data_IF_701629338054
#
_entry.id   IF_701629338054
#
_cell.length_a   1.000
_cell.length_b   1.000
_cell.length_c   1.000
_cell.angle_alpha   90.00
_cell.angle_beta   90.00
_cell.angle_gamma   90.00
#
_symmetry.space_group_name_H-M   'P 1'
#
loop_
_entity.id
_entity.type
_entity.pdbx_description
1 polymer ?
#
# COMPACT_ATOMS: atom_id res chain seq x y z
N UNK A 1 -3.16 -21.77 16.00
CA UNK A 1 -2.52 -21.04 15.33
C UNK A 1 -1.87 -21.16 14.46
N UNK A 2 -1.55 -20.76 13.15
CA UNK A 2 -1.15 -21.11 11.86
C UNK A 2 0.50 -19.93 11.68
N UNK A 3 1.39 -20.59 11.78
CA UNK A 3 2.77 -20.04 11.35
C UNK A 3 3.10 -19.57 10.30
N UNK A 4 4.01 -18.42 10.57
CA UNK A 4 4.85 -18.01 9.01
C UNK A 4 5.93 -18.76 9.04
N UNK A 5 6.49 -19.10 7.92
CA UNK A 5 7.83 -19.97 7.30
C UNK A 5 8.87 -19.48 7.28
N UNK A 6 8.50 -17.57 7.08
CA UNK A 6 9.63 -16.92 6.83
C UNK A 6 10.03 -15.77 7.75
N UNK A 7 8.99 -15.82 8.87
CA UNK A 7 9.31 -14.42 9.98
C UNK A 7 8.57 -15.10 10.96
N UNK A 8 8.23 -14.47 12.02
CA UNK A 8 7.87 -14.74 13.59
C UNK A 8 6.89 -14.73 13.50
N UNK A 9 6.02 -14.48 12.84
CA UNK A 9 4.25 -13.93 12.79
C UNK A 9 3.50 -14.72 12.62
N UNK A 10 2.47 -14.92 13.99
CA UNK A 10 1.56 -15.77 13.91
C UNK A 10 0.09 -15.43 13.49
N UNK A 11 -0.91 -16.08 13.01
CA UNK A 11 -2.55 -16.02 12.91
C UNK A 11 -3.31 -17.00 13.03
N UNK A 12 -4.91 -16.30 13.55
CA UNK A 12 -5.60 -17.39 13.79
C UNK A 12 -6.52 -18.11 12.92
N UNK A 13 -6.46 -18.16 11.72
CA UNK A 13 -7.13 -17.84 10.78
C UNK A 13 -6.10 -18.35 9.27
N UNK A 14 -6.05 -19.65 9.20
CA UNK A 14 -5.42 -19.75 7.52
C UNK A 14 -5.37 -18.82 6.37
N UNK A 15 -6.60 -18.42 6.26
CA UNK A 15 -6.78 -17.28 5.47
C UNK A 15 -5.94 -15.83 5.86
N UNK A 16 -5.42 -15.37 6.76
CA UNK A 16 -4.59 -14.57 7.22
C UNK A 16 -2.95 -14.84 7.20
N UNK A 17 -2.80 -16.17 6.96
CA UNK A 17 -1.53 -16.40 7.04
C UNK A 17 -1.13 -16.52 5.19
N UNK A 18 -2.63 -17.20 4.42
CA UNK A 18 -2.05 -16.93 3.23
C UNK A 18 -1.70 -15.68 2.63
N UNK A 19 -2.98 -14.61 3.11
CA UNK A 19 -2.52 -13.20 3.04
C UNK A 19 -1.61 -12.27 3.35
N UNK A 20 -0.71 -12.65 4.46
CA UNK A 20 0.31 -12.32 4.76
C UNK A 20 1.47 -13.06 3.75
N UNK A 21 1.46 -14.22 3.54
CA UNK A 21 2.51 -15.15 2.70
C UNK A 21 2.50 -14.11 1.39
N UNK A 22 0.87 -13.99 0.44
CA UNK A 22 0.95 -13.02 -0.28
C UNK A 22 1.22 -11.88 -0.81
N UNK A 23 2.04 -11.17 0.53
CA UNK A 23 1.71 -9.53 0.20
C UNK A 23 3.44 -9.28 0.57
N UNK A 24 3.46 -10.32 1.64
CA UNK A 24 4.91 -9.61 2.31
C UNK A 24 6.21 -10.80 1.72
N UNK A 25 5.98 -11.74 1.31
CA UNK A 25 6.95 -13.13 0.35
C UNK A 25 6.73 -13.31 -0.47
N UNK A 26 5.98 -12.72 -1.49
CA UNK A 26 5.26 -12.92 -2.94
C UNK A 26 6.48 -13.49 -4.16
N UNK A 27 7.48 -12.07 -3.55
CA UNK A 27 8.30 -11.99 -4.26
C UNK A 27 9.88 -12.85 -4.03
N UNK A 28 9.94 -13.20 -2.59
CA UNK A 28 10.93 -13.57 -2.07
C UNK A 28 11.42 -15.49 -2.16
N UNK A 29 10.48 -16.02 -2.33
CA UNK A 29 10.73 -17.66 -2.58
C UNK A 29 9.63 -18.27 -3.56
N UNK A 30 10.65 -19.46 -4.34
CA UNK A 30 9.63 -20.24 -4.98
C UNK A 30 8.77 -21.17 -3.95
N UNK A 31 9.70 -21.24 -2.98
CA UNK A 31 8.98 -22.64 -1.99
C UNK A 31 8.33 -21.88 -0.51
N UNK A 32 7.44 -22.84 -0.49
CA UNK A 32 6.71 -22.35 0.81
C UNK A 32 6.62 -23.66 1.73
N UNK A 33 7.67 -23.68 2.84
CA UNK A 33 7.60 -24.45 3.99
C UNK A 33 6.64 -24.73 5.26
N UNK A 34 5.87 -25.42 5.33
CA UNK A 34 4.94 -25.93 6.79
C UNK A 34 5.86 -25.86 7.63
N UNK A 35 5.33 -25.17 8.88
CA UNK A 35 5.97 -25.29 10.03
C UNK A 35 4.84 -25.12 11.39
N UNK A 36 3.86 -26.19 10.79
CA UNK A 36 3.06 -26.55 11.53
C UNK A 36 3.65 -27.84 12.49
N UNK A 37 3.19 -27.95 13.80
CA UNK A 37 3.50 -28.92 15.04
C UNK A 37 3.17 -30.25 14.23
N UNK A 38 4.48 -30.81 13.99
CA UNK A 38 5.03 -32.21 13.17
C UNK A 38 4.57 -32.09 11.63
N UNK A 39 5.15 -30.57 11.22
CA UNK A 39 4.79 -30.68 9.69
C UNK A 39 6.01 -30.02 9.07
N UNK A 40 6.57 -30.77 8.33
CA UNK A 40 7.85 -29.98 7.85
C UNK A 40 7.40 -29.99 6.39
N UNK A 41 6.66 -30.04 5.27
CA UNK A 41 6.34 -30.58 3.70
C UNK A 41 6.56 -29.13 2.93
N UNK A 42 7.22 -29.17 2.00
CA UNK A 42 7.57 -27.88 1.68
C UNK A 42 6.43 -27.90 -0.39
N UNK A 43 6.30 -26.71 -0.88
CA UNK A 43 5.13 -26.30 -1.76
C UNK A 43 5.92 -25.08 -2.80
N UNK A 44 5.64 -25.98 -4.05
CA UNK A 44 6.39 -25.17 -5.05
C UNK A 44 5.39 -23.80 -5.25
N UNK A 45 4.27 -23.87 -5.03
CA UNK A 45 2.86 -22.81 -5.20
C UNK A 45 1.81 -22.81 -3.83
N UNK A 46 1.67 -21.39 -3.84
CA UNK A 46 0.71 -20.63 -2.77
C UNK A 46 -0.60 -21.47 -2.81
N UNK A 47 -1.04 -21.72 -3.62
CA UNK A 47 -2.42 -22.68 -3.89
C UNK A 47 -2.42 -23.85 -3.31
N UNK A 48 -0.99 -24.79 -3.55
CA UNK A 48 -0.86 -26.68 -2.90
C UNK A 48 -0.58 -26.32 -1.27
N UNK A 49 0.40 -24.80 -0.70
CA UNK A 49 -0.14 -25.04 0.67
C UNK A 49 -1.13 -24.61 1.15
N UNK A 50 -2.00 -23.46 0.93
CA UNK A 50 -3.36 -23.34 1.27
C UNK A 50 -4.11 -24.76 1.45
N UNK A 51 -4.25 -25.30 0.45
CA UNK A 51 -4.92 -26.71 0.50
C UNK A 51 -4.20 -27.52 1.71
N UNK A 52 -3.22 -27.50 1.61
CA UNK A 52 -2.30 -28.33 2.81
C UNK A 52 -2.39 -28.24 4.04
N UNK A 53 -2.56 -26.97 3.99
CA UNK A 53 -3.34 -26.26 5.91
C UNK A 53 -4.52 -26.03 6.07
N UNK A 54 -5.16 -26.35 4.49
CA UNK A 54 -6.57 -26.71 5.33
C UNK A 54 -7.47 -28.37 5.60
N UNK A 55 -5.92 -28.96 4.38
CA UNK A 55 -6.46 -30.54 5.10
C UNK A 55 -5.95 -31.71 6.19
N UNK A 56 -5.26 -30.92 6.30
CA UNK A 56 -3.59 -31.70 7.45
C UNK A 56 -3.62 -30.56 8.68
N UNK A 57 -3.98 -28.78 8.86
CA UNK A 57 -4.15 -28.29 9.79
C UNK A 57 -5.37 -27.46 10.26
N UNK A 58 -6.13 -27.60 9.58
CA UNK A 58 -7.59 -26.84 9.77
C UNK A 58 -8.03 -28.17 11.06
N UNK A 59 -8.76 -27.45 12.09
CA UNK A 59 -9.20 -28.41 12.96
C UNK A 59 -10.33 -28.51 12.42
N UNK A 60 -10.74 -30.13 12.08
CA UNK A 60 -11.47 -30.67 11.73
C UNK A 60 -13.22 -29.98 13.06
N UNK A 61 -13.54 -28.92 12.81
CA UNK A 61 -15.00 -28.72 13.21
C UNK A 61 -15.47 -29.67 13.05
N UNK A 62 -15.99 -30.70 13.93
CA UNK A 62 -17.06 -31.70 13.69
C UNK A 62 -17.91 -31.17 13.54
N UNK A 63 -18.64 -30.43 12.64
CA UNK A 63 -19.79 -30.37 12.21
C UNK A 63 -20.70 -31.47 11.54
N UNK A 64 -21.05 -31.93 12.73
CA UNK A 64 -22.04 -32.73 12.52
C UNK A 64 -23.17 -32.14 11.67
N UNK A 65 -23.08 -32.63 9.99
CA UNK A 65 -23.89 -32.36 9.66
C UNK A 65 -24.61 -33.45 9.35
N UNK A 66 -25.67 -33.64 9.67
CA UNK A 66 -27.19 -34.62 9.48
C UNK A 66 -27.07 -35.06 8.24
N UNK A 67 -26.83 -36.11 7.55
CA UNK A 67 -26.90 -36.22 6.43
C UNK A 67 -27.90 -36.98 5.88
N UNK A 68 -29.04 -35.39 5.54
CA UNK A 68 -30.20 -35.69 5.18
C UNK A 68 -30.51 -35.28 3.30
N UNK A 69 -30.32 -35.09 2.37
CA UNK A 69 -29.94 -35.05 0.82
C UNK A 69 -28.93 -35.49 0.09
N UNK A 70 -28.75 -36.29 -0.17
CA UNK A 70 -28.03 -36.15 -1.26
C UNK A 70 -28.99 -36.56 -3.01
N UNK A 71 -28.11 -35.18 -3.17
CA UNK A 71 -29.11 -35.17 -4.53
C UNK A 71 -28.35 -35.34 -5.53
N UNK A 72 -29.40 -36.47 -6.02
CA UNK A 72 -28.87 -37.62 -7.48
C UNK A 72 -28.41 -36.64 -8.55
N UNK A 73 -27.56 -36.02 -9.22
CA UNK A 73 -27.73 -35.65 -10.41
C UNK A 73 -27.05 -36.85 -11.69
N UNK A 74 -28.69 -37.01 -11.91
CA UNK A 74 -28.34 -37.73 -13.42
C UNK A 74 -28.15 -36.63 -14.42
N UNK A 75 -27.64 -36.97 -15.18
CA UNK A 75 -27.13 -36.46 -16.79
C UNK A 75 -28.12 -37.01 -17.43
N UNK A 76 -29.30 -36.03 -17.95
CA UNK A 76 -29.79 -36.87 -18.86
C UNK A 76 -29.58 -35.93 -20.27
N UNK A 77 -29.13 -35.77 -21.39
CA UNK A 77 -29.18 -35.18 -22.45
C UNK A 77 -30.63 -34.30 -23.06
N UNK A 78 -29.86 -33.13 -23.93
CA UNK A 78 -31.18 -32.89 -24.82
C UNK A 78 -31.65 -31.72 -24.51
N UNK A 79 -31.46 -30.60 -25.71
CA UNK A 79 -31.85 -29.47 -25.91
C UNK A 79 -33.07 -29.14 -25.43
N UNK A 80 -32.45 -27.49 -26.27
CA UNK A 80 -33.35 -26.15 -26.64
C UNK A 80 -34.02 -25.53 -25.83
N UNK A 81 -34.28 -24.08 -25.66
CA UNK A 81 -35.23 -23.25 -25.40
C UNK A 81 -34.73 -22.47 -24.01
N UNK A 82 -34.31 -21.07 -24.73
CA UNK A 82 -34.45 -19.87 -23.78
C UNK A 82 -35.42 -19.42 -23.19
N UNK A 83 -35.51 -18.89 -21.81
CA UNK A 83 -35.41 -18.18 -21.50
C UNK A 83 -35.06 -17.82 -19.79
N UNK A 84 -34.62 -16.30 -19.31
CA UNK A 84 -34.84 -15.48 -18.27
C UNK A 84 -33.68 -16.01 -17.51
N UNK A 85 -32.64 -15.66 -17.50
CA UNK A 85 -31.76 -15.15 -16.21
C UNK A 85 -32.40 -14.47 -15.07
N UNK A 86 -33.36 -14.68 -13.89
CA UNK A 86 -33.16 -13.76 -12.29
C UNK A 86 -32.22 -14.33 -11.98
N UNK A 87 -31.20 -13.49 -11.93
CA UNK A 87 -30.28 -14.06 -10.95
C UNK A 87 -30.39 -13.95 -9.40
N UNK A 88 -30.29 -15.00 -8.89
CA UNK A 88 -30.75 -15.31 -7.33
C UNK A 88 -29.58 -14.79 -6.38
N UNK A 89 -29.17 -13.79 -6.41
CA UNK A 89 -28.28 -13.42 -5.30
C UNK A 89 -28.65 -13.78 -4.21
N UNK A 90 -27.38 -15.37 -3.99
CA UNK A 90 -27.25 -15.61 -2.00
C UNK A 90 -26.61 -14.63 -1.25
N UNK A 91 -27.37 -14.21 -0.59
CA UNK A 91 -27.66 -13.13 0.69
C UNK A 91 -26.26 -14.02 1.41
N UNK A 92 -25.36 -13.84 1.27
CA UNK A 92 -24.11 -14.46 2.06
C UNK A 92 -23.71 -13.35 3.64
N UNK A 93 -24.79 -14.28 4.44
CA UNK A 93 -25.08 -13.54 6.31
C UNK A 93 -23.72 -13.38 6.45
N UNK A 94 -22.77 -12.51 6.55
CA UNK A 94 -21.53 -12.54 7.39
C UNK A 94 -21.72 -12.19 8.64
N UNK A 95 -21.94 -13.06 9.62
CA UNK A 95 -22.21 -13.00 10.87
C UNK A 95 -20.14 -13.38 11.80
N UNK A 96 -20.45 -11.92 11.97
CA UNK A 96 -19.17 -11.55 12.38
C UNK A 96 -18.99 -11.89 13.99
N UNK A 97 -18.43 -13.00 14.33
CA UNK A 97 -18.18 -13.58 15.71
C UNK A 97 -17.34 -12.24 16.72
N UNK A 98 -18.33 -11.50 17.20
CA UNK A 98 -17.44 -10.48 18.31
C UNK A 98 -16.44 -11.75 18.96
N UNK A 99 -15.04 -11.39 19.18
CA UNK A 99 -14.31 -11.99 20.55
C UNK A 99 -14.52 -11.14 21.18
N UNK A 100 -15.00 -11.71 22.45
CA UNK A 100 -15.06 -11.15 23.65
C UNK A 100 -13.70 -10.58 23.80
N UNK A 101 -12.98 -9.86 23.96
CA UNK A 101 -12.31 -8.80 24.40
C UNK A 101 -12.43 -7.99 26.21
N UNK A 102 -12.31 -9.32 27.28
CA UNK A 102 -12.72 -9.02 28.29
C UNK A 102 -11.67 -8.48 29.24
N UNK A 103 -10.52 -8.15 29.17
CA UNK A 103 -9.23 -8.70 29.99
C UNK A 103 -8.36 -7.17 29.49
N UNK A 104 -8.76 -5.72 29.45
CA UNK A 104 -7.94 -4.92 29.12
C UNK A 104 -8.35 -3.43 30.34
N UNK A 105 -7.55 -4.49 30.91
CA UNK A 105 -7.82 -2.92 32.19
C UNK A 105 -6.45 -2.30 32.54
N UNK A 106 -5.57 -1.78 31.71
CA UNK A 106 -4.50 -1.25 31.88
C UNK A 106 -4.16 -0.81 30.80
N UNK A 107 -4.30 0.46 29.91
CA UNK A 107 -4.08 0.66 28.00
C UNK A 107 -4.71 1.80 28.40
N UNK A 108 -3.83 3.35 29.43
CA UNK A 108 -4.29 4.06 28.86
C UNK A 108 -3.17 5.00 28.05
N UNK A 109 -1.81 4.55 28.31
CA UNK A 109 -0.66 5.06 27.49
C UNK A 109 -0.49 4.16 26.12
N UNK A 110 -1.57 3.46 25.79
CA UNK A 110 -1.50 2.84 24.35
C UNK A 110 -2.20 3.35 23.19
N UNK A 111 -3.24 4.67 23.31
CA UNK A 111 -4.24 4.76 23.04
C UNK A 111 -2.86 5.66 21.30
N UNK A 112 -1.94 6.47 21.86
CA UNK A 112 -1.47 7.12 20.55
C UNK A 112 -0.86 6.02 19.56
N UNK A 113 -0.99 4.45 20.09
CA UNK A 113 -0.43 3.52 19.01
C UNK A 113 -1.28 3.19 18.16
N UNK A 114 -2.77 3.36 18.25
CA UNK A 114 -3.52 2.49 17.17
C UNK A 114 -3.89 3.98 15.88
N UNK A 115 -3.78 5.25 16.42
CA UNK A 115 -3.79 6.32 15.16
C UNK A 115 -2.74 6.20 14.33
N UNK A 116 -1.35 5.90 15.04
CA UNK A 116 -0.05 5.27 14.07
C UNK A 116 -0.10 4.46 13.85
N UNK A 117 -0.38 3.62 14.61
CA UNK A 117 -0.43 2.15 13.25
C UNK A 117 -2.03 2.24 12.05
N UNK A 118 -2.36 2.90 12.09
CA UNK A 118 -3.45 3.20 11.05
C UNK A 118 -2.82 3.87 10.07
N UNK A 119 -2.13 5.13 10.41
CA UNK A 119 -1.39 6.10 9.45
C UNK A 119 -0.30 5.55 8.80
N UNK A 120 0.77 4.27 9.47
CA UNK A 120 1.39 3.15 9.19
C UNK A 120 1.26 2.79 7.86
N UNK A 121 -0.08 1.83 8.22
CA UNK A 121 -0.40 0.72 7.19
C UNK A 121 -1.04 1.32 6.08
N UNK A 122 -1.88 2.33 6.44
CA UNK A 122 -2.54 3.30 4.96
C UNK A 122 -1.66 4.19 3.83
N UNK A 123 -0.17 4.36 4.80
CA UNK A 123 1.21 4.77 3.67
C UNK A 123 1.75 3.93 3.54
N UNK A 124 1.60 2.66 4.03
CA UNK A 124 2.47 1.58 3.37
C UNK A 124 1.46 0.87 2.00
N UNK A 125 0.57 0.97 2.01
CA UNK A 125 -0.65 0.50 1.06
C UNK A 125 -0.58 1.75 0.29
N UNK A 126 -0.87 3.27 0.56
CA UNK A 126 -0.38 3.80 -0.76
C UNK A 126 0.38 4.08 -1.40
N UNK A 127 1.90 3.38 -1.00
CA UNK A 127 3.25 3.22 -1.23
C UNK A 127 3.36 2.62 -2.25
N UNK A 128 2.63 1.53 -1.82
CA UNK A 128 2.11 -0.07 -2.27
C UNK A 128 1.28 -0.10 -4.04
N UNK A 129 0.46 0.55 -3.62
CA UNK A 129 -0.27 1.61 -4.89
C UNK A 129 0.61 2.11 -5.61
N UNK A 130 1.24 3.20 -5.22
CA UNK A 130 2.34 4.05 -6.26
C UNK A 130 2.96 3.44 -6.73
N UNK A 131 3.76 2.26 -6.10
CA UNK A 131 5.09 1.34 -7.17
C UNK A 131 4.82 0.36 -7.91
N UNK A 132 3.47 0.10 -7.45
CA UNK A 132 3.13 -0.81 -8.42
C UNK A 132 2.66 -0.31 -9.81
N UNK A 133 2.31 0.94 -9.91
CA UNK A 133 2.46 1.75 -10.88
C UNK A 133 3.83 2.04 -12.19
N UNK A 134 4.68 2.69 -11.32
CA UNK A 134 6.38 2.95 -11.28
C UNK A 134 6.91 1.65 -11.88
N UNK A 135 6.49 0.23 -11.49
CA UNK A 135 7.51 -0.53 -11.49
C UNK A 135 6.90 -0.95 -13.61
N UNK A 136 5.96 -0.29 -13.81
CA UNK A 136 5.61 -0.87 -15.22
C UNK A 136 6.71 0.43 -16.35
N UNK A 137 7.18 -0.45 -16.87
CA UNK A 137 8.00 0.52 -17.79
C UNK A 137 7.16 1.43 -19.10
N UNK A 138 6.11 0.76 -19.07
CA UNK A 138 4.94 1.32 -19.80
C UNK A 138 3.99 2.52 -20.19
N UNK A 139 4.51 2.45 -18.55
CA UNK A 139 3.15 3.72 -18.23
C UNK A 139 3.91 4.98 -18.41
N UNK A 140 3.82 5.91 -18.81
CA UNK A 140 4.51 7.46 -18.63
C UNK A 140 3.85 7.76 -17.19
N UNK A 141 5.34 8.67 -16.58
CA UNK A 141 4.92 9.07 -14.98
C UNK A 141 3.58 9.91 -15.26
N UNK A 142 3.42 11.19 -16.33
CA UNK A 142 2.27 11.98 -16.50
C UNK A 142 1.03 11.04 -16.38
N UNK A 143 1.06 9.87 -16.08
CA UNK A 143 -0.38 9.19 -16.80
C UNK A 143 -0.39 8.33 -15.15
N UNK A 144 0.66 8.13 -14.91
CA UNK A 144 0.67 7.45 -12.94
C UNK A 144 0.54 8.71 -12.08
N UNK A 145 1.27 9.94 -12.55
CA UNK A 145 0.48 11.32 -12.01
C UNK A 145 -1.03 11.68 -11.56
N UNK A 146 -1.39 11.10 -13.11
CA UNK A 146 -3.37 11.32 -13.22
C UNK A 146 -4.01 10.58 -12.47
N UNK A 147 -3.45 9.48 -12.68
CA UNK A 147 -4.26 7.82 -12.01
C UNK A 147 -4.27 8.64 -10.39
N UNK A 148 -2.96 8.64 -9.75
CA UNK A 148 -2.84 9.13 -8.18
C UNK A 148 -3.58 10.23 -7.77
N UNK A 149 -4.01 11.50 -8.75
CA UNK A 149 -4.54 12.61 -8.46
C UNK A 149 -6.07 12.10 -8.54
N UNK A 150 -6.16 10.86 -9.17
CA UNK A 150 -7.90 10.93 -9.54
C UNK A 150 -8.56 10.13 -8.50
N UNK A 151 -7.49 9.24 -8.05
CA UNK A 151 -8.09 8.30 -6.82
C UNK A 151 -7.97 8.99 -6.04
N UNK A 152 -6.94 10.06 -5.66
CA UNK A 152 -7.15 11.00 -4.32
C UNK A 152 -8.39 11.74 -4.27
N UNK A 153 -8.70 12.45 -5.50
CA UNK A 153 -9.71 12.93 -5.85
C UNK A 153 -11.39 12.45 -5.70
N UNK A 154 -11.38 11.01 -5.89
CA UNK A 154 -12.56 10.18 -6.05
C UNK A 154 -12.24 9.97 -3.93
N UNK A 155 -11.56 9.54 -3.87
CA UNK A 155 -11.24 9.47 -1.94
C UNK A 155 -11.79 10.05 -1.57
N UNK A 156 -10.78 11.56 -1.76
CA UNK A 156 -11.33 13.08 -0.75
C UNK A 156 -13.16 13.30 -0.62
N UNK A 157 -13.21 13.57 -2.45
CA UNK A 157 -14.77 14.10 -2.44
C UNK A 157 -15.64 13.51 -2.14
N UNK A 158 -15.89 12.40 -2.10
CA UNK A 158 -16.80 11.43 -2.23
C UNK A 158 -17.02 10.50 -1.17
N UNK A 159 -16.32 9.47 -0.45
CA UNK A 159 -16.29 8.48 -0.11
C UNK A 159 -16.01 8.91 1.35
N UNK A 160 -14.78 9.82 1.66
CA UNK A 160 -14.34 9.78 2.84
C UNK A 160 -14.87 11.27 3.36
N UNK A 161 -15.61 12.05 3.17
CA UNK A 161 -16.17 13.14 3.72
C UNK A 161 -17.44 12.39 3.60
N UNK A 162 -18.77 11.57 3.13
CA UNK A 162 -19.77 10.64 3.27
C UNK A 162 -19.98 10.38 4.52
N UNK A 163 -18.10 9.07 4.58
CA UNK A 163 -18.34 8.12 5.87
C UNK A 163 -17.80 8.86 6.89
N UNK A 164 -17.31 10.55 7.00
CA UNK A 164 -16.83 11.24 8.30
C UNK A 164 -18.18 12.01 8.74
N UNK A 165 -19.36 12.27 7.52
CA UNK A 165 -20.32 13.12 8.21
C UNK A 165 -21.04 12.04 8.94
N UNK A 166 -21.34 10.93 8.23
CA UNK A 166 -22.53 9.75 8.84
C UNK A 166 -21.58 8.87 10.12
N UNK A 167 -20.32 9.04 10.08
CA UNK A 167 -20.03 8.55 11.72
C UNK A 167 -19.70 9.87 12.33
N UNK A 168 -19.81 11.01 12.08
CA UNK A 168 -20.13 12.13 13.20
C UNK A 168 -21.42 12.43 13.53
N UNK A 169 -22.22 12.24 12.37
CA UNK A 169 -23.79 12.17 12.82
C UNK A 169 -23.85 10.78 13.92
N UNK A 170 -23.65 9.78 13.86
CA UNK A 170 -23.48 8.99 14.69
C UNK A 170 -22.98 9.22 16.30
N UNK A 171 -21.78 9.81 16.41
CA UNK A 171 -21.01 9.87 17.32
C UNK A 171 -21.86 11.08 18.24
N UNK A 172 -22.39 12.25 17.32
CA UNK A 172 -23.05 13.31 17.73
C UNK A 172 -24.68 12.66 18.39
N UNK A 173 -25.42 11.72 18.40
CA UNK A 173 -26.58 10.99 18.60
C UNK A 173 -25.98 10.03 19.78
N UNK A 174 -24.69 9.60 19.65
CA UNK A 174 -24.31 8.72 21.19
C UNK A 174 -23.47 9.79 22.00
N UNK A 175 -23.67 9.94 23.41
CA UNK A 175 -23.56 10.93 24.14
C UNK A 175 -21.78 10.55 24.55
N UNK A 176 -20.91 10.30 23.74
CA UNK A 176 -19.49 9.50 23.52
C UNK A 176 -18.59 10.55 24.01
N UNK A 177 -17.67 10.70 24.79
CA UNK A 177 -16.91 11.26 25.07
C UNK A 177 -16.15 12.13 24.26
N UNK A 178 -15.44 13.27 24.18
CA UNK A 178 -15.14 14.51 23.17
C UNK A 178 -14.10 13.82 22.57
N UNK A 179 -13.39 13.13 24.10
CA UNK A 179 -11.69 12.52 22.84
C UNK A 179 -11.54 11.26 22.15
N UNK A 180 -12.67 10.85 22.39
CA UNK A 180 -13.06 9.50 20.87
C UNK A 180 -13.14 10.46 19.86
N UNK A 181 -14.41 11.60 19.97
CA UNK A 181 -14.15 12.40 18.33
C UNK A 181 -13.26 12.77 18.13
N UNK A 182 -12.35 13.35 18.95
CA UNK A 182 -11.30 13.66 18.56
C UNK A 182 -10.34 12.99 17.89
N UNK A 183 -10.17 11.79 18.46
CA UNK A 183 -9.52 10.85 17.90
C UNK A 183 -9.48 10.33 16.50
N UNK A 184 -10.97 10.23 16.56
CA UNK A 184 -11.69 9.87 14.68
C UNK A 184 -11.43 10.58 13.83
N UNK A 185 -11.57 12.04 14.01
CA UNK A 185 -11.22 13.38 13.25
C UNK A 185 -9.57 13.16 13.21
N UNK A 186 -8.59 12.92 13.96
CA UNK A 186 -7.44 12.55 13.27
C UNK A 186 -7.24 11.37 12.43
N UNK A 187 -7.95 10.45 12.77
CA UNK A 187 -7.66 9.13 11.63
C UNK A 187 -8.24 9.97 10.50
N UNK A 188 -9.36 10.07 10.40
CA UNK A 188 -9.94 11.06 8.98
C UNK A 188 -8.55 11.76 7.95
N UNK A 189 -8.03 12.67 9.17
CA UNK A 189 -7.26 13.28 8.31
C UNK A 189 -5.83 12.95 8.27
N UNK A 190 -5.55 12.19 9.01
CA UNK A 190 -4.70 10.69 8.20
C UNK A 190 -4.81 10.34 6.79
N UNK A 191 -6.19 9.89 6.90
CA UNK A 191 -6.55 9.20 5.15
C UNK A 191 -6.30 10.63 4.07
N UNK A 192 -6.93 11.76 4.57
CA UNK A 192 -6.44 12.84 3.61
C UNK A 192 -5.23 13.22 3.45
N UNK A 193 -4.12 13.07 3.99
CA UNK A 193 -2.86 13.25 4.14
C UNK A 193 -2.23 11.78 3.41
N UNK A 194 -2.48 10.71 2.93
CA UNK A 194 -2.19 9.55 2.97
C UNK A 194 -1.31 9.35 1.66
N UNK A 195 -1.39 10.15 0.80
CA UNK A 195 -0.58 10.64 -0.96
C UNK A 195 0.35 11.63 0.12
N UNK A 196 0.31 12.13 0.67
CA UNK A 196 1.44 13.40 0.97
C UNK A 196 2.79 13.36 1.56
N UNK A 197 2.29 12.03 2.11
CA UNK A 197 3.58 11.59 2.95
C UNK A 197 5.19 11.71 2.86
N UNK A 198 5.17 11.15 1.40
CA UNK A 198 6.59 10.40 0.94
C UNK A 198 7.47 11.41 -0.16
N UNK A 199 6.19 12.07 -0.51
CA UNK A 199 7.12 12.50 -1.94
C UNK A 199 7.41 14.22 -1.70
N UNK A 200 8.56 14.46 -1.86
CA UNK A 200 9.35 16.41 -1.79
C UNK A 200 8.61 16.75 -2.85
N UNK A 201 7.35 17.75 -2.00
CA UNK A 201 6.96 18.92 -3.01
C UNK A 201 8.38 19.61 -3.96
N UNK A 202 8.01 19.77 -5.13
CA UNK A 202 9.04 20.78 -5.94
C UNK A 202 8.72 22.66 -5.00
N UNK A 203 10.18 22.93 -5.07
CA UNK A 203 9.82 24.38 -4.69
C UNK A 203 9.93 25.33 -5.94
N UNK A 204 9.32 26.54 -6.21
CA UNK A 204 8.74 27.11 -7.36
C UNK A 204 9.92 28.08 -6.52
N UNK A 205 10.06 28.78 -7.90
CA UNK A 205 10.88 29.76 -7.75
C UNK A 205 10.83 31.15 -8.94
N UNK A 206 10.52 32.12 -9.23
CA UNK A 206 10.54 33.40 -10.24
C UNK A 206 12.10 33.09 -10.43
N UNK A 207 12.30 32.60 -12.22
CA UNK A 207 13.43 33.11 -13.26
C UNK A 207 13.16 34.15 -13.91
N UNK A 208 12.21 34.64 -14.20
CA UNK A 208 11.93 35.79 -15.14
C UNK A 208 10.49 36.65 -14.92
N UNK A 209 10.44 37.30 -15.93
CA UNK A 209 9.09 37.60 -16.80
C UNK A 209 8.76 37.26 -18.01
N UNK A 210 7.33 37.40 -17.94
CA UNK A 210 7.48 37.10 -19.58
C UNK A 210 6.10 37.66 -19.78
N UNK A 211 6.28 38.21 -21.21
CA UNK A 211 4.78 39.21 -21.51
C UNK A 211 3.92 38.28 -21.95
N UNK A 212 2.58 38.09 -21.54
CA UNK A 212 1.74 37.34 -22.57
C UNK A 212 0.28 38.63 -22.40
N UNK A 213 0.09 38.13 -23.81
CA UNK A 213 -1.38 38.95 -24.05
C UNK A 213 -2.70 38.67 -23.57
N UNK A 214 -3.46 39.50 -22.91
CA UNK A 214 -4.09 39.01 -22.60
C UNK A 214 -5.52 40.16 -23.60
N UNK A 215 -6.74 39.67 -23.68
CA UNK A 215 -7.52 40.11 -24.27
C UNK A 215 -8.32 40.52 -23.68
N UNK A 216 -9.06 41.81 -23.30
CA UNK A 216 -9.77 42.37 -22.28
C UNK A 216 -10.67 43.64 -22.88
N UNK A 217 -12.31 43.38 -23.33
CA UNK A 217 -13.21 44.51 -24.45
C UNK A 217 -12.73 44.14 -25.30
N UNK A 218 -12.11 43.45 -26.25
CA UNK A 218 -11.90 43.65 -27.57
C UNK A 218 -10.11 44.23 -27.61
N UNK A 219 -9.55 44.88 -26.92
CA UNK A 219 -8.39 44.82 -26.33
C UNK A 219 -7.70 44.32 -26.05
N UNK A 220 -6.51 44.17 -26.87
CA UNK A 220 -4.93 43.41 -26.83
C UNK A 220 -4.26 44.27 -25.69
N UNK A 221 -4.15 43.67 -24.65
CA UNK A 221 -2.82 44.28 -23.86
C UNK A 221 -1.63 43.13 -23.65
N UNK A 222 -0.04 43.38 -23.41
CA UNK A 222 0.71 42.92 -22.69
C UNK A 222 0.44 43.24 -21.48
N UNK A 223 0.60 41.98 -20.53
CA UNK A 223 0.51 41.91 -18.90
C UNK A 223 1.72 40.69 -18.74
N UNK A 224 2.91 41.82 -18.05
CA UNK A 224 4.13 40.92 -17.79
C UNK A 224 3.08 39.71 -16.87
N UNK A 225 3.70 38.68 -16.63
CA UNK A 225 4.01 36.97 -15.88
C UNK A 225 4.83 36.53 -15.43
N UNK A 226 5.06 36.43 -14.25
CA UNK A 226 6.13 35.51 -13.73
C UNK A 226 6.20 34.21 -14.32
N UNK A 227 7.46 34.07 -15.03
CA UNK A 227 8.41 32.95 -15.31
C UNK A 227 8.95 32.09 -14.08
N UNK A 228 7.91 31.22 -13.46
CA UNK A 228 8.35 30.09 -12.62
C UNK A 228 9.00 28.76 -12.80
N UNK A 229 10.09 28.83 -12.63
CA UNK A 229 10.82 26.99 -12.53
C UNK A 229 10.65 26.55 -10.95
N UNK A 230 10.61 25.24 -11.40
CA UNK A 230 10.39 24.01 -10.32
C UNK A 230 12.01 23.27 -10.11
N UNK A 231 12.26 23.15 -9.18
CA UNK A 231 13.11 22.05 -8.62
C UNK A 231 12.78 21.89 -6.75
N UNK A 232 12.99 20.20 -7.43
CA UNK A 232 13.46 19.51 -6.35
C UNK A 232 14.87 19.74 -5.22
N UNK A 233 14.66 20.08 -4.09
CA UNK A 233 15.97 20.17 -2.81
C UNK A 233 16.55 18.79 -2.72
N UNK A 234 17.65 18.75 -3.28
CA UNK A 234 18.60 17.42 -3.07
C UNK A 234 18.92 17.82 -1.74
N UNK A 235 19.14 18.53 -0.94
CA UNK A 235 19.35 18.60 0.59
C UNK A 235 17.59 18.38 1.18
N UNK A 236 16.24 18.45 0.70
CA UNK A 236 15.32 18.05 1.35
C UNK A 236 15.29 16.47 1.02
N UNK A 237 15.79 16.13 -0.16
CA UNK A 237 15.57 14.73 -0.84
C UNK A 237 16.42 13.72 0.28
N UNK A 238 18.24 14.27 0.28
CA UNK A 238 18.89 13.12 0.78
C UNK A 238 18.46 13.28 2.81
N UNK A 239 17.39 14.49 3.16
CA UNK A 239 17.19 14.31 4.86
C UNK A 239 15.75 13.59 4.67
N UNK A 240 15.13 13.38 4.16
CA UNK A 240 13.58 12.77 3.63
C UNK A 240 14.01 11.44 3.57
N UNK A 241 15.15 11.04 2.74
CA UNK A 241 15.73 9.15 2.51
C UNK A 241 16.57 9.07 3.69
N UNK A 242 17.32 9.71 4.70
CA UNK A 242 17.79 9.67 5.84
C UNK A 242 17.28 9.19 6.91
N UNK A 243 16.20 10.24 7.47
CA UNK A 243 14.89 10.27 8.17
C UNK A 243 14.09 8.72 7.85
N UNK A 244 14.15 7.89 6.86
CA UNK A 244 13.49 6.41 6.71
C UNK A 244 14.36 5.42 7.60
N UNK A 245 13.63 5.06 8.56
CA UNK A 245 14.68 3.49 8.80
C UNK A 245 15.03 2.82 8.27
N UNK A 246 16.64 2.70 9.02
CA UNK A 246 17.73 1.67 8.15
C UNK A 246 17.90 2.34 6.75
N UNK A 247 17.62 2.87 6.43
CA UNK A 247 18.40 3.59 4.90
C UNK A 247 20.28 3.75 5.22
N UNK A 248 20.37 4.60 5.97
CA UNK A 248 22.16 4.75 6.03
C UNK A 248 22.34 3.26 6.00
N UNK A 249 22.00 2.43 7.01
CA UNK A 249 22.82 1.51 7.65
C UNK A 249 22.53 0.46 6.17
N UNK A 250 21.13 0.59 5.68
CA UNK A 250 21.91 -0.40 4.26
C UNK A 250 22.53 0.33 3.21
N UNK A 251 22.60 1.74 3.29
CA UNK A 251 23.65 1.89 2.50
C UNK A 251 25.16 1.45 3.01
N UNK A 252 25.25 1.71 3.90
CA UNK A 252 26.50 1.33 4.72
C UNK A 252 27.24 -0.04 4.54
N UNK A 253 25.83 -0.91 4.63
CA UNK A 253 26.31 -2.50 4.64
C UNK A 253 26.94 -2.37 3.11
N UNK A 254 25.93 -2.11 2.51
CA UNK A 254 26.21 -2.34 0.77
C UNK A 254 27.67 -1.61 0.69
N UNK A 255 28.00 -0.59 0.73
CA UNK A 255 29.14 -0.05 1.05
C UNK A 255 30.45 -0.78 1.00
N UNK A 256 29.96 -1.26 2.30
CA UNK A 256 31.02 -2.69 2.96
C UNK A 256 31.24 -3.91 1.89
N UNK A 257 29.90 -4.19 1.55
CA UNK A 257 30.06 -5.21 0.69
C UNK A 257 30.83 -4.78 -0.91
N UNK A 258 30.51 -3.49 -1.07
CA UNK A 258 31.61 -3.14 -2.48
C UNK A 258 33.13 -2.52 -2.15
N UNK A 259 33.62 -2.67 -0.39
CA UNK A 259 34.54 -2.45 -0.27
C UNK A 259 35.78 -3.93 -0.50
N UNK A 260 34.54 -5.49 -0.01
CA UNK A 260 35.23 -6.70 0.27
C UNK A 260 35.28 -7.50 -1.48
N UNK A 261 34.28 -7.05 -2.14
CA UNK A 261 34.47 -7.52 -3.12
C UNK A 261 35.72 -6.71 -4.67
N UNK A 262 36.48 -8.10 -5.16
CA UNK A 262 38.33 -7.77 -5.89
C UNK A 262 37.53 -7.38 -7.29
N UNK A 263 36.05 -6.91 -7.51
CA UNK A 263 35.84 -6.86 -9.41
C UNK A 263 34.59 -5.95 -9.71
N UNK A 264 34.91 -4.93 -8.37
CA UNK A 264 33.58 -3.96 -9.01
C UNK A 264 33.98 -2.76 -9.60
N UNK A 265 33.42 -1.96 -10.63
CA UNK A 265 33.63 -0.84 -11.22
C UNK A 265 32.78 0.02 -9.94
N UNK A 266 33.82 0.79 -9.21
CA UNK A 266 34.26 1.89 -8.74
C UNK A 266 33.09 2.97 -9.62
N UNK A 267 32.12 3.54 -9.25
CA UNK A 267 31.82 4.62 -9.62
C UNK A 267 31.79 4.90 -11.05
N UNK A 268 31.05 5.30 -11.83
CA UNK A 268 30.80 6.26 -13.25
C UNK A 268 31.90 7.62 -13.12
N UNK A 269 31.32 8.19 -11.91
CA UNK A 269 31.50 9.73 -11.68
C UNK A 269 33.21 9.60 -11.48
N UNK A 270 34.12 8.55 -10.50
CA UNK A 270 35.16 8.29 -10.77
C UNK A 270 35.79 7.18 -11.84
N UNK A 271 35.44 6.52 -12.74
CA UNK A 271 35.64 5.96 -13.80
C UNK A 271 36.61 6.84 -15.04
N UNK A 272 37.24 6.08 -15.45
CA UNK A 272 38.41 7.02 -16.20
C UNK A 272 37.40 7.73 -17.69
N UNK A 273 36.58 7.50 -18.11
CA UNK A 273 35.79 7.93 -18.65
C UNK A 273 35.44 9.16 -18.53
N UNK A 274 34.54 9.33 -16.86
CA UNK A 274 34.82 10.87 -16.58
C UNK A 274 35.45 11.67 -16.33
N UNK A 275 36.80 11.28 -16.36
CA UNK A 275 38.06 12.17 -16.28
C UNK A 275 38.27 12.38 -17.27
N UNK A 276 38.34 11.53 -18.61
CA UNK A 276 37.76 11.94 -20.13
C UNK A 276 37.08 13.23 -20.22
N UNK A 277 36.39 13.15 -19.99
CA UNK A 277 35.39 13.69 -20.22
C UNK A 277 35.20 15.30 -19.72
N UNK A 278 36.10 15.16 -18.79
CA UNK A 278 35.75 16.40 -17.48
C UNK A 278 37.58 17.07 -18.35
N UNK A 279 38.45 16.52 -18.81
CA UNK A 279 39.39 17.19 -19.17
C UNK A 279 39.25 17.44 -20.64
N UNK A 280 37.83 17.03 -21.52
CA UNK A 280 37.31 17.56 -22.94
C UNK A 280 36.54 18.68 -22.62
N UNK A 281 36.25 18.87 -21.25
CA UNK A 281 35.31 20.10 -20.99
C UNK A 281 35.86 20.79 -19.86
N UNK A 282 37.13 21.55 -20.20
CA UNK A 282 37.18 22.06 -18.15
C UNK A 282 36.43 23.27 -17.90
N UNK A 283 35.74 23.32 -16.86
CA UNK A 283 34.63 24.27 -16.37
C UNK A 283 35.54 25.44 -16.42
N UNK A 284 34.90 26.33 -17.05
CA UNK A 284 35.74 27.80 -17.28
C UNK A 284 35.69 28.54 -15.90
N UNK A 285 36.50 28.41 -15.02
CA UNK A 285 36.60 29.16 -14.03
C UNK A 285 36.74 30.76 -13.97
#
# INVERSE_FOLDING_TARGET
>A
MFYCSFCTCSYTKINYLISHLSHFHKYSFNRFICKQENCYREFQNLSKFKEHLLNKHAFKVHINVSPQNQLTIKNKDLNSNEESRQDASKNINYHYEICDMQNYQDCDNNKNFLVNDIKNQLAESASSFIATFYSDKNIHDRHIQKIINTTKNFIENKILLSLKNNIYNVLKKSNIDNKIKLQIEEMFQVYKNSFYGSFIEPEYYVIGTRNVHKRHKGLVSLTPVKATSQFVSIKKTLNSLFHISGFLTTILIYMHILLEESNIIYNVVQGKTYKRLLAQFPANS
#
